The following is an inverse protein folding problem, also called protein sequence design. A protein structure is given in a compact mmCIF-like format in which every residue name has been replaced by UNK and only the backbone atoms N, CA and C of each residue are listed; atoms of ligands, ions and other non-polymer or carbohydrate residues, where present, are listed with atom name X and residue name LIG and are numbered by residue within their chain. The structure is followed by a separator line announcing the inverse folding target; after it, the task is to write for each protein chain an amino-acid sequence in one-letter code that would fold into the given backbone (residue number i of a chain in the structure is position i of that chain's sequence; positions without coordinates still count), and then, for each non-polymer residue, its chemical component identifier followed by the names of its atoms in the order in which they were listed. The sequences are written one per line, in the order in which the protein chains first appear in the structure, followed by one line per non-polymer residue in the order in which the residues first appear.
data_IF_321039980605
#
_entry.id   IF_321039980605
#
_cell.length_a   1.000
_cell.length_b   1.000
_cell.length_c   1.000
_cell.angle_alpha   90.00
_cell.angle_beta   90.00
_cell.angle_gamma   90.00
#
_symmetry.space_group_name_H-M   'P 1'
#
loop_
_entity.id
_entity.type
_entity.pdbx_description
1 polymer ?
#
# COMPACT_ATOMS: atom_id res chain seq x y z
N UNK A 1 3.58 10.26 -6.37
CA UNK A 1 2.87 9.24 -7.03
C UNK A 1 2.71 7.78 -7.44
N UNK A 2 1.68 7.71 -7.47
CA UNK A 2 1.43 6.24 -7.56
C UNK A 2 0.49 5.18 -9.18
N UNK A 3 1.29 4.10 -9.09
CA UNK A 3 0.71 3.48 -10.42
C UNK A 3 -0.37 2.76 -10.21
N UNK A 4 -1.54 3.13 -10.63
CA UNK A 4 -2.72 2.43 -11.12
C UNK A 4 -2.67 0.97 -11.79
N UNK A 5 -2.69 -0.24 -11.38
CA UNK A 5 -2.93 -0.84 -12.07
C UNK A 5 -4.29 -2.06 -12.30
N UNK A 6 -4.59 -2.29 -13.06
CA UNK A 6 -6.02 -3.41 -13.47
C UNK A 6 -5.26 -4.48 -14.58
N UNK A 7 -5.88 -5.66 -14.05
CA UNK A 7 -5.40 -7.01 -14.92
C UNK A 7 -4.12 -6.92 -14.82
N UNK A 8 -3.16 -6.46 -14.16
CA UNK A 8 -1.65 -6.48 -14.25
C UNK A 8 -0.92 -5.25 -14.54
N UNK A 9 -1.94 -4.57 -15.16
CA UNK A 9 -1.14 -3.69 -16.28
C UNK A 9 -1.12 -1.88 -15.62
N UNK A 10 -0.02 -1.40 -15.45
CA UNK A 10 -0.42 -0.03 -15.43
C UNK A 10 -0.68 0.62 -16.16
N UNK A 11 -2.35 1.85 -15.80
CA UNK A 11 -3.25 2.00 -16.66
C UNK A 11 -3.39 3.74 -16.69
N UNK A 12 -2.65 4.26 -15.71
CA UNK A 12 -2.60 5.69 -14.94
C UNK A 12 -1.80 5.83 -13.62
N UNK A 13 -1.19 6.50 -13.79
CA UNK A 13 -0.23 7.18 -12.67
C UNK A 13 -0.96 8.59 -12.09
N UNK A 14 -1.26 8.71 -10.61
CA UNK A 14 -2.32 9.53 -9.97
C UNK A 14 -1.22 9.94 -8.85
N UNK A 15 -1.62 11.03 -8.25
CA UNK A 15 -0.83 11.92 -7.20
C UNK A 15 -1.54 10.92 -5.82
N UNK A 16 -2.90 11.08 -5.95
CA UNK A 16 -3.70 10.08 -4.94
C UNK A 16 -4.42 9.20 -4.75
N UNK A 17 -5.29 8.64 -4.14
CA UNK A 17 -6.19 7.63 -4.47
C UNK A 17 -6.76 7.31 -3.03
N UNK A 18 -8.10 6.84 -3.23
CA UNK A 18 -9.00 6.12 -2.20
C UNK A 18 -9.45 4.75 -2.37
N UNK A 19 -8.82 3.80 -1.44
CA UNK A 19 -9.48 2.45 -2.22
C UNK A 19 -10.60 1.73 -1.02
N UNK A 20 -11.33 1.17 -1.10
CA UNK A 20 -12.47 0.60 -0.31
C UNK A 20 -12.34 -1.23 -0.48
N UNK A 21 -12.38 -1.82 1.03
CA UNK A 21 -11.91 -3.58 1.04
C UNK A 21 -10.70 -3.84 0.58
N UNK A 22 -9.96 -3.17 1.40
CA UNK A 22 -7.98 -3.19 1.33
C UNK A 22 -7.83 -4.74 1.48
N UNK A 23 -6.92 -4.75 0.37
CA UNK A 23 -5.95 -5.85 0.85
C UNK A 23 -4.37 -5.33 0.24
N UNK A 24 -3.64 -5.79 1.62
CA UNK A 24 -2.33 -5.10 1.28
C UNK A 24 -1.26 -6.94 1.04
N UNK A 25 -0.66 -6.62 -0.51
CA UNK A 25 0.05 -7.82 -0.35
C UNK A 25 1.65 -7.05 -0.84
N UNK A 26 2.47 -8.04 -0.70
CA UNK A 26 4.09 -7.77 -0.29
C UNK A 26 4.33 -8.67 -0.54
N UNK A 27 5.80 -9.29 -2.28
CA UNK A 27 6.16 -10.46 -2.24
C UNK A 27 7.28 -10.26 -1.61
N UNK A 28 7.24 -11.34 -0.84
CA UNK A 28 8.84 -11.47 -0.59
C UNK A 28 10.00 -12.27 -0.97
N UNK A 29 9.33 -13.38 -2.36
CA UNK A 29 10.84 -13.66 -3.49
C UNK A 29 10.64 -12.08 -3.83
N UNK A 30 10.01 -11.21 -4.50
CA UNK A 30 9.80 -10.00 -5.31
C UNK A 30 10.69 -9.02 -4.07
N UNK A 31 10.64 -9.10 -2.70
CA UNK A 31 11.63 -8.09 -2.36
C UNK A 31 13.24 -8.56 -1.87
N UNK A 32 12.86 -9.61 -1.73
CA UNK A 32 14.39 -10.84 -1.77
C UNK A 32 15.15 -10.36 -3.50
N UNK A 33 14.49 -10.16 -4.65
CA UNK A 33 14.71 -10.07 -5.93
C UNK A 33 15.83 -8.75 -5.76
N UNK A 34 14.58 -7.73 -5.25
CA UNK A 34 15.20 -6.30 -5.19
C UNK A 34 16.21 -5.69 -4.30
N UNK A 35 16.53 -6.78 -3.55
CA UNK A 35 17.72 -6.40 -2.23
C UNK A 35 18.85 -7.43 -3.33
N UNK A 36 18.79 -8.43 -4.25
CA UNK A 36 20.04 -8.68 -4.44
C UNK A 36 20.18 -8.50 -5.96
N UNK A 37 19.24 -7.94 -6.70
CA UNK A 37 19.67 -7.59 -7.78
C UNK A 37 19.66 -5.94 -8.83
N UNK A 38 18.82 -5.41 -7.05
CA UNK A 38 18.33 -4.01 -7.19
C UNK A 38 17.46 -3.60 -8.55
N UNK A 39 16.31 -4.58 -8.67
CA UNK A 39 15.26 -4.54 -10.08
C UNK A 39 14.74 -3.71 -9.01
N UNK A 40 13.82 -3.20 -10.12
CA UNK A 40 12.73 -2.46 -9.57
C UNK A 40 11.42 -2.56 -10.01
N UNK A 41 11.24 -4.45 -9.66
CA UNK A 41 10.05 -4.82 -9.32
C UNK A 41 8.60 -4.39 -8.58
N UNK A 42 7.84 -4.27 -8.62
CA UNK A 42 6.67 -3.66 -8.10
C UNK A 42 6.16 -4.89 -7.03
N UNK A 43 6.76 -4.98 -5.87
CA UNK A 43 7.04 -6.37 -5.06
C UNK A 43 6.52 -5.77 -3.37
N UNK A 44 5.38 -4.35 -3.60
CA UNK A 44 4.34 -3.89 -2.46
C UNK A 44 3.08 -3.39 -2.87
N UNK A 45 1.71 -3.89 -2.85
CA UNK A 45 0.74 -3.56 -3.64
C UNK A 45 -0.27 -3.42 -2.23
N UNK A 46 -0.77 -2.34 -2.64
CA UNK A 46 -2.27 -2.50 -2.25
C UNK A 46 -3.52 -2.54 -3.18
N UNK A 47 -4.36 -3.42 -2.94
CA UNK A 47 -6.01 -3.58 -4.18
C UNK A 47 -6.98 -3.12 -2.99
N UNK A 48 -7.91 -2.72 -3.36
CA UNK A 48 -8.98 -2.19 -3.42
C UNK A 48 -10.18 -1.61 -4.37
N UNK A 49 -11.17 -1.90 -3.99
CA UNK A 49 -12.36 -0.69 -4.96
C UNK A 49 -11.96 0.86 -5.45
N UNK A 50 -12.17 1.87 -5.79
CA UNK A 50 -11.83 3.17 -5.72
C UNK A 50 -13.12 3.55 -5.17
N UNK A 51 -12.77 4.98 -3.94
CA UNK A 51 -14.41 5.63 -3.69
C UNK A 51 -13.44 6.76 -3.06
N UNK A 52 -14.60 7.46 -2.78
CA UNK A 52 -14.59 8.95 -2.44
C UNK A 52 -15.07 9.01 -0.90
N UNK A 53 -13.90 9.09 -0.05
CA UNK A 53 -14.39 8.92 1.38
C UNK A 53 -13.18 10.23 2.32
N UNK A 54 -13.52 11.01 2.82
CA UNK A 54 -12.38 11.61 3.47
C UNK A 54 -12.28 10.80 4.50
N UNK A 55 -10.51 11.06 4.93
CA UNK A 55 -9.90 10.56 5.85
C UNK A 55 -10.09 11.06 7.62
N UNK A 56 -10.32 10.02 8.29
CA UNK A 56 -10.69 10.47 9.26
C UNK A 56 -9.32 10.62 10.20
N UNK A 57 -9.43 11.26 11.50
CA UNK A 57 -8.29 11.79 12.47
C UNK A 57 -7.77 10.32 12.92
N UNK A 58 -8.43 9.32 13.33
CA UNK A 58 -7.92 8.07 14.24
C UNK A 58 -7.88 7.26 12.67
N UNK A 59 -7.27 7.51 11.73
CA UNK A 59 -6.77 6.69 10.50
C UNK A 59 -5.34 6.34 10.76
N UNK A 60 -4.79 5.35 10.80
CA UNK A 60 -3.32 4.79 11.11
C UNK A 60 -2.62 4.75 9.94
N UNK A 61 -1.20 5.39 9.79
CA UNK A 61 -0.34 5.71 9.10
C UNK A 61 -0.06 4.20 8.96
N UNK A 62 0.46 4.07 7.29
CA UNK A 62 0.74 2.62 7.34
C UNK A 62 1.93 2.53 6.13
N UNK A 63 2.63 1.16 6.39
CA UNK A 63 4.26 1.41 4.84
C UNK A 63 4.85 0.58 4.96
N UNK A 64 5.27 0.47 4.11
CA UNK A 64 6.29 -1.19 3.49
C UNK A 64 8.05 -0.33 3.50
N UNK A 65 8.25 -1.46 3.71
CA UNK A 65 9.75 -1.24 4.04
C UNK A 65 10.66 -2.49 3.35
N UNK A 66 11.50 -1.85 2.62
CA UNK A 66 12.59 -3.29 1.88
C UNK A 66 13.16 -3.98 2.64
N UNK A 67 13.64 -3.46 4.08
CA UNK A 67 14.40 -4.08 4.58
C UNK A 67 13.33 -5.49 5.89
N UNK A 68 12.60 -5.01 5.46
CA UNK A 68 11.51 -5.69 6.30
C UNK A 68 10.48 -6.56 5.54
N UNK A 69 9.92 -7.71 5.95
CA UNK A 69 9.10 -7.98 4.98
C UNK A 69 7.43 -7.87 5.67
N UNK A 70 6.39 -7.58 4.75
CA UNK A 70 5.22 -7.12 5.21
C UNK A 70 4.99 -5.37 5.15
N UNK A 71 3.66 -5.05 5.00
CA UNK A 71 3.62 -4.10 5.54
C UNK A 71 3.11 -3.55 6.69
N UNK A 72 3.13 -2.45 7.40
CA UNK A 72 2.78 -2.21 8.87
C UNK A 72 2.47 -1.26 9.15
N UNK A 73 1.67 -1.36 10.31
CA UNK A 73 1.36 0.17 10.86
C UNK A 73 2.60 1.04 11.76
N UNK A 74 2.43 2.05 11.82
CA UNK A 74 3.51 3.02 12.10
C UNK A 74 3.52 3.42 13.51
N UNK A 75 2.29 2.93 14.11
CA UNK A 75 2.54 3.55 15.51
C UNK A 75 2.92 1.89 16.26
N UNK A 76 2.38 0.94 16.09
CA UNK A 76 2.49 -0.43 16.41
C UNK A 76 3.76 -1.08 16.15
N UNK A 77 4.02 -1.39 14.66
CA UNK A 77 4.71 -1.37 14.20
C UNK A 77 4.05 -3.26 13.68
N UNK A 78 2.97 -3.70 14.11
CA UNK A 78 2.40 -4.56 13.47
C UNK A 78 2.22 -5.09 12.45
N UNK A 79 2.27 -6.35 11.50
CA UNK A 79 1.86 -6.34 10.16
C UNK A 79 0.64 -6.17 9.70
N UNK A 80 0.43 -6.16 8.83
CA UNK A 80 -0.99 -5.81 8.21
C UNK A 80 -1.63 -6.44 6.62
N UNK A 81 -2.22 -6.87 6.45
CA UNK A 81 -2.84 -7.35 5.33
C UNK A 81 -3.93 -7.20 4.86
N UNK A 82 -5.10 -6.32 6.11
CA UNK A 82 -6.18 -5.83 5.37
C UNK A 82 -6.32 -4.52 6.18
N UNK A 83 -7.53 -3.68 5.01
CA UNK A 83 -7.68 -2.00 5.99
C UNK A 83 -9.11 -2.58 5.41
N UNK A 84 -10.65 -1.59 6.17
CA UNK A 84 -11.01 -1.22 5.26
C UNK A 84 -11.10 0.05 4.61
N UNK A 85 -10.48 0.81 5.03
CA UNK A 85 -10.23 1.87 3.90
C UNK A 85 -8.63 2.22 3.96
N UNK A 86 -8.25 2.54 2.62
CA UNK A 86 -6.59 3.02 2.52
C UNK A 86 -6.97 4.48 1.75
N UNK A 87 -6.37 5.67 1.89
CA UNK A 87 -5.79 6.61 1.61
C UNK A 87 -4.60 6.51 0.76
N UNK A 88 -4.28 7.13 -0.12
CA UNK A 88 -3.33 7.04 -0.95
C UNK A 88 -3.09 8.56 -0.93
N UNK A 89 -1.99 9.19 -0.64
CA UNK A 89 -1.78 10.86 -0.47
C UNK A 89 -0.40 11.24 -1.26
N UNK A 90 -0.74 12.81 -1.24
CA UNK A 90 -0.12 13.43 -2.71
C UNK A 90 1.22 13.28 -2.30
N UNK A 91 1.95 13.43 -0.80
CA UNK A 91 2.95 13.12 -0.36
C UNK A 91 3.68 11.58 -0.52
N UNK A 92 2.69 10.76 -0.91
CA UNK A 92 3.26 9.46 -1.02
C UNK A 92 2.95 8.82 0.32
N UNK A 93 2.51 9.72 1.48
CA UNK A 93 1.92 8.54 2.31
C UNK A 93 0.29 7.88 1.91
N UNK A 94 0.63 6.71 2.90
CA UNK A 94 -0.98 5.98 2.53
C UNK A 94 -1.29 5.79 4.08
N UNK A 95 -2.34 5.64 4.38
CA UNK A 95 -3.09 5.74 5.87
C UNK A 95 -4.39 4.81 5.88
N UNK A 96 -4.41 3.96 6.68
CA UNK A 96 -5.41 2.52 6.92
C UNK A 96 -6.65 3.14 7.65
N UNK A 97 -7.79 3.13 7.60
CA UNK A 97 -8.72 2.56 8.47
C UNK A 97 -8.86 1.05 8.73
N UNK A 98 -9.11 0.81 10.21
CA UNK A 98 -8.97 -0.58 10.91
C UNK A 98 -8.25 -1.45 10.18
N UNK A 99 -6.54 -1.42 9.85
CA UNK A 99 -6.03 -1.82 9.41
C UNK A 99 -5.49 -2.95 10.69
N UNK A 100 -5.41 -4.05 10.10
CA UNK A 100 -5.37 -5.59 10.57
C UNK A 100 -4.23 -6.94 9.52
#
# INVERSE_FOLDING_TARGET
MFSVRRDGRVVAHVPALTLAGCRFRASEAGRLRCLQHRSGDVHAVVAGEPCEAPRPAHAVRVGYRLSEAGFRRRDTGEIITHADVVWLEPDGSAWALNPS
#
